data_IF_041993226117
#
_entry.id   IF_041993226117
#
_cell.length_a   1.000
_cell.length_b   1.000
_cell.length_c   1.000
_cell.angle_alpha   90.00
_cell.angle_beta   90.00
_cell.angle_gamma   90.00
#
_symmetry.space_group_name_H-M   'P 1'
#
loop_
_entity.id
_entity.type
_entity.pdbx_description
1 polymer ?
#
# COMPACT_ATOMS: atom_id res chain seq x y z
N UNK A 1 19.68 42.26 2.59
CA UNK A 1 18.30 42.16 2.12
C UNK A 1 17.99 43.84 2.07
N UNK A 2 17.45 44.28 0.74
CA UNK A 2 17.26 45.70 0.45
C UNK A 2 15.83 45.79 0.67
N UNK A 3 15.91 47.29 1.33
CA UNK A 3 14.35 47.81 2.40
C UNK A 3 13.36 47.48 0.99
N UNK A 4 13.60 48.14 -0.19
CA UNK A 4 12.49 48.30 -1.57
C UNK A 4 12.23 46.65 -1.43
N UNK A 5 12.69 45.52 -1.80
CA UNK A 5 12.11 44.16 -1.66
C UNK A 5 11.22 43.51 -0.56
N UNK A 6 11.55 43.68 0.55
CA UNK A 6 10.69 43.62 1.81
C UNK A 6 9.50 44.55 1.66
N UNK A 7 9.67 46.02 1.23
CA UNK A 7 8.37 46.69 1.29
C UNK A 7 7.33 46.18 0.00
N UNK A 8 8.27 45.50 -1.25
CA UNK A 8 7.47 45.02 -2.31
C UNK A 8 6.77 43.57 -1.90
N UNK A 9 7.08 42.90 -1.03
CA UNK A 9 6.53 41.70 -0.49
C UNK A 9 5.53 42.29 0.11
N UNK A 10 5.42 42.77 1.38
CA UNK A 10 4.30 43.61 1.97
C UNK A 10 2.94 44.27 1.43
N UNK A 11 3.61 44.79 0.74
CA UNK A 11 2.50 45.65 -0.70
C UNK A 11 1.99 44.49 -1.39
N UNK A 12 2.39 43.81 -1.97
CA UNK A 12 2.18 42.79 -2.65
C UNK A 12 0.78 41.53 -1.70
N UNK A 13 1.18 41.05 -0.56
CA UNK A 13 0.38 40.63 0.51
C UNK A 13 -0.56 41.25 1.01
N UNK A 14 -0.49 42.96 0.87
CA UNK A 14 -1.60 43.54 1.13
C UNK A 14 -2.65 43.93 0.71
N UNK A 15 -2.28 44.12 -1.13
CA UNK A 15 -2.99 43.99 -2.09
C UNK A 15 -3.73 43.34 -2.42
N UNK A 16 -3.56 42.04 -2.26
CA UNK A 16 -4.15 40.57 -2.14
C UNK A 16 -4.88 40.99 -1.37
N UNK A 17 -4.94 40.78 0.28
CA UNK A 17 -6.20 40.67 1.07
C UNK A 17 -7.18 42.19 0.48
N UNK A 18 -7.00 43.25 0.10
CA UNK A 18 -8.05 44.14 -0.26
C UNK A 18 -9.10 43.75 -0.99
N UNK A 19 -8.46 43.04 -1.88
CA UNK A 19 -8.78 42.78 -3.74
C UNK A 19 -9.13 41.44 -3.82
N UNK A 20 -10.28 41.14 -4.24
CA UNK A 20 -10.57 40.10 -5.61
C UNK A 20 -10.12 39.81 -6.68
N UNK A 21 -9.60 41.09 -7.01
CA UNK A 21 -8.81 41.38 -8.59
C UNK A 21 -7.52 41.03 -8.57
N UNK A 22 -7.18 39.63 -9.80
CA UNK A 22 -5.09 40.39 -9.65
C UNK A 22 -4.87 41.27 -10.01
N UNK A 23 -3.45 41.14 -8.90
CA UNK A 23 -2.99 42.43 -8.83
C UNK A 23 -1.61 42.43 -10.22
N UNK A 24 -2.09 43.75 -10.17
CA UNK A 24 -1.38 43.86 -11.92
C UNK A 24 0.43 44.67 -11.29
N UNK A 25 1.03 44.66 -12.15
CA UNK A 25 2.60 44.96 -11.76
C UNK A 25 2.37 46.54 -11.53
N UNK A 26 1.35 46.83 -12.46
CA UNK A 26 1.24 48.27 -12.68
C UNK A 26 0.80 48.83 -11.06
N UNK A 27 -0.14 48.44 -10.48
CA UNK A 27 -0.46 48.49 -9.47
C UNK A 27 0.19 48.31 -8.10
N UNK A 28 0.85 47.62 -8.62
CA UNK A 28 2.60 47.41 -7.28
C UNK A 28 3.24 48.01 -7.49
N UNK A 29 3.75 48.63 -8.65
CA UNK A 29 4.83 49.49 -9.01
C UNK A 29 4.39 50.79 -8.02
N UNK A 30 2.88 51.56 -9.01
CA UNK A 30 2.60 52.62 -7.94
C UNK A 30 2.38 52.58 -6.58
N UNK A 31 1.86 51.46 -5.72
CA UNK A 31 2.14 51.26 -4.58
C UNK A 31 3.33 51.50 -3.61
N UNK A 32 4.04 50.84 -4.57
CA UNK A 32 5.50 51.17 -3.60
C UNK A 32 6.59 52.33 -4.12
N UNK A 33 5.75 53.39 -4.79
CA UNK A 33 6.28 54.26 -5.46
C UNK A 33 7.88 54.24 -6.20
N UNK A 34 7.81 52.87 -7.07
CA UNK A 34 8.91 52.61 -8.22
C UNK A 34 8.56 52.87 -9.44
N UNK A 35 9.03 52.76 -10.56
CA UNK A 35 9.10 52.61 -11.65
C UNK A 35 9.27 50.55 -12.13
N UNK A 36 7.55 50.84 -13.05
CA UNK A 36 7.74 49.14 -13.40
C UNK A 36 9.21 49.05 -14.25
N UNK A 37 9.96 49.46 -15.02
CA UNK A 37 11.37 48.90 -15.13
C UNK A 37 11.64 48.83 -14.04
N UNK A 38 12.02 49.09 -13.11
CA UNK A 38 12.75 48.62 -11.68
C UNK A 38 12.19 47.36 -11.57
N UNK A 39 11.19 47.26 -11.35
CA UNK A 39 10.52 45.89 -11.23
C UNK A 39 10.71 44.81 -12.16
N UNK A 40 10.82 44.83 -13.36
CA UNK A 40 11.35 43.74 -14.31
C UNK A 40 12.99 44.00 -14.50
N UNK A 41 13.60 44.78 -14.11
CA UNK A 41 15.17 44.65 -14.38
C UNK A 41 15.89 44.25 -12.92
N UNK A 42 14.84 44.64 -11.51
CA UNK A 42 16.30 43.81 -10.49
C UNK A 42 15.68 42.98 -9.83
N UNK A 43 14.04 42.43 -9.84
CA UNK A 43 13.11 42.13 -9.02
C UNK A 43 12.14 41.12 -9.86
N UNK A 44 13.12 39.91 -10.45
CA UNK A 44 12.34 38.92 -11.16
C UNK A 44 11.42 38.33 -10.18
N UNK A 45 11.73 37.79 -9.39
CA UNK A 45 11.11 37.02 -8.07
C UNK A 45 9.96 37.26 -7.63
N UNK A 46 9.88 38.91 -7.62
CA UNK A 46 8.22 39.25 -7.68
C UNK A 46 7.17 39.32 -8.75
N UNK A 47 8.27 39.03 -9.62
CA UNK A 47 6.93 38.89 -10.98
C UNK A 47 6.51 37.48 -10.82
N UNK A 48 7.36 36.15 -10.42
CA UNK A 48 6.82 35.27 -10.25
C UNK A 48 5.81 35.13 -9.07
N UNK A 49 6.42 35.71 -7.82
CA UNK A 49 5.05 35.54 -6.73
C UNK A 49 4.03 36.42 -7.69
N UNK A 50 4.06 37.61 -8.14
CA UNK A 50 2.85 37.93 -8.53
C UNK A 50 1.81 36.94 -9.66
N UNK A 51 2.63 36.44 -10.39
CA UNK A 51 2.07 35.37 -11.64
C UNK A 51 1.71 34.46 -10.90
N UNK A 52 2.16 34.01 -10.01
CA UNK A 52 1.48 32.75 -9.01
C UNK A 52 0.44 33.13 -8.19
N UNK A 53 0.68 34.21 -7.49
CA UNK A 53 -1.00 34.67 -6.85
C UNK A 53 -1.83 35.06 -7.70
N UNK A 54 -1.88 35.45 -9.25
CA UNK A 54 -2.81 36.02 -9.92
C UNK A 54 -3.30 34.90 -10.89
N UNK A 55 -2.61 33.44 -10.92
CA UNK A 55 -3.11 31.93 -11.32
C UNK A 55 -4.10 31.68 -10.55
N UNK A 56 -5.37 31.36 -10.71
CA UNK A 56 -5.78 30.78 -9.64
C UNK A 56 -5.27 29.65 -9.61
N UNK A 57 -5.68 28.92 -8.17
CA UNK A 57 -5.11 27.98 -7.19
C UNK A 57 -5.36 26.79 -8.64
N UNK A 58 -5.18 26.06 -9.75
CA UNK A 58 -5.48 25.02 -10.31
C UNK A 58 -4.61 24.17 -9.36
N UNK A 59 -5.03 23.88 -8.38
CA UNK A 59 -5.05 22.13 -8.15
C UNK A 59 -5.29 21.15 -9.15
N UNK A 60 -4.31 20.76 -10.00
CA UNK A 60 -4.79 19.82 -11.14
C UNK A 60 -5.85 18.79 -10.30
N UNK A 61 -7.25 19.38 -10.99
CA UNK A 61 -8.24 18.90 -10.19
C UNK A 61 -8.55 17.51 -11.01
N UNK A 62 -8.09 16.77 -9.76
CA UNK A 62 -7.37 14.93 -9.62
C UNK A 62 -9.22 14.47 -10.14
N UNK A 63 -9.79 14.02 -11.75
CA UNK A 63 -10.54 14.20 -11.95
C UNK A 63 -11.53 13.14 -10.60
N UNK A 64 -12.64 13.24 -10.33
CA UNK A 64 -13.59 12.03 -9.10
C UNK A 64 -13.01 10.84 -9.99
N UNK A 65 -13.00 10.63 -11.27
CA UNK A 65 -12.55 9.64 -12.27
C UNK A 65 -11.19 9.29 -11.95
N UNK A 66 -10.51 9.92 -11.74
CA UNK A 66 -9.30 9.70 -11.49
C UNK A 66 -8.75 8.92 -9.99
N UNK A 67 -9.28 9.75 -9.41
CA UNK A 67 -9.58 9.41 -7.85
C UNK A 67 -9.85 7.93 -7.66
N UNK A 68 -10.96 7.69 -8.68
CA UNK A 68 -12.04 6.67 -8.39
C UNK A 68 -11.11 5.08 -8.63
N UNK A 69 -10.55 5.41 -10.37
CA UNK A 69 -9.56 4.77 -10.96
C UNK A 69 -8.20 4.09 -9.86
N UNK A 70 -7.88 5.33 -9.05
CA UNK A 70 -6.50 4.65 -8.11
C UNK A 70 -6.87 4.25 -7.35
N UNK A 71 -8.03 4.09 -7.05
CA UNK A 71 -9.29 3.32 -5.65
C UNK A 71 -9.23 1.72 -5.81
N UNK A 72 -9.52 1.86 -7.80
CA UNK A 72 -10.00 0.71 -7.70
C UNK A 72 -8.75 0.03 -8.32
N UNK A 73 -7.52 0.60 -8.65
CA UNK A 73 -6.48 -0.54 -8.76
C UNK A 73 -5.71 -0.92 -7.05
N UNK A 74 -5.64 0.11 -6.51
CA UNK A 74 -5.65 -0.86 -5.00
C UNK A 74 -6.27 -1.57 -5.01
N UNK A 75 -7.63 -1.62 -4.92
CA UNK A 75 -8.40 -2.83 -4.68
C UNK A 75 -8.25 -3.86 -5.28
N UNK A 76 -7.88 -3.72 -6.59
CA UNK A 76 -7.09 -4.59 -7.47
C UNK A 76 -5.90 -5.46 -6.37
N UNK A 77 -4.55 -4.66 -6.33
CA UNK A 77 -4.01 -5.12 -5.94
C UNK A 77 -4.00 -5.71 -4.67
N UNK A 78 -4.79 -5.51 -3.74
CA UNK A 78 -5.38 -5.95 -2.57
C UNK A 78 -5.65 -7.73 -2.87
N UNK A 79 -6.85 -7.52 -3.39
CA UNK A 79 -7.55 -8.34 -3.90
C UNK A 79 -6.45 -9.13 -4.37
N UNK A 80 -5.18 -9.19 -5.59
CA UNK A 80 -4.50 -10.43 -6.25
C UNK A 80 -3.34 -10.54 -4.81
N UNK A 81 -3.15 -9.65 -3.83
CA UNK A 81 -2.10 -10.31 -2.84
C UNK A 81 -2.50 -11.14 -1.55
N UNK A 82 -4.23 -10.79 -1.42
CA UNK A 82 -5.26 -12.01 -0.78
C UNK A 82 -5.28 -13.11 -1.86
N UNK A 83 -5.02 -13.29 -3.07
CA UNK A 83 -5.40 -14.45 -3.90
C UNK A 83 -4.32 -15.22 -3.55
N UNK A 84 -3.41 -14.44 -3.89
CA UNK A 84 -1.79 -15.03 -3.68
C UNK A 84 -1.53 -15.82 -2.06
N UNK A 85 -2.45 -14.95 -1.01
CA UNK A 85 -1.40 -15.56 0.10
C UNK A 85 -2.69 -16.79 0.22
N UNK A 86 -4.11 -16.97 0.04
CA UNK A 86 -4.83 -17.90 0.06
C UNK A 86 -4.39 -19.13 -0.90
N UNK A 87 -3.74 -18.74 -2.04
CA UNK A 87 -3.23 -20.02 -2.79
C UNK A 87 -1.93 -20.82 -2.64
N UNK A 88 -1.47 -19.68 -1.93
CA UNK A 88 0.12 -20.16 -0.48
C UNK A 88 -0.73 -21.42 0.26
N UNK A 89 -1.48 -20.87 1.06
CA UNK A 89 -2.34 -21.66 1.93
C UNK A 89 -2.48 -22.53 1.45
N UNK A 90 -3.20 -22.70 0.64
CA UNK A 90 -4.21 -23.98 0.33
C UNK A 90 -3.62 -24.68 -0.41
N UNK A 91 -1.61 -24.33 -1.03
CA UNK A 91 -0.92 -25.41 -0.99
C UNK A 91 -0.46 -26.10 0.46
N UNK A 92 0.11 -24.89 0.60
CA UNK A 92 0.50 -25.87 1.50
C UNK A 92 -0.03 -26.57 2.99
N UNK A 93 -1.36 -26.96 2.84
CA UNK A 93 -2.58 -27.37 3.37
C UNK A 93 -2.83 -28.66 2.61
N UNK A 94 -2.55 -28.84 1.00
CA UNK A 94 -2.52 -30.17 0.31
C UNK A 94 -1.77 -30.88 0.74
N UNK A 95 -0.22 -30.42 1.08
CA UNK A 95 0.88 -31.06 0.99
C UNK A 95 0.69 -31.78 2.61
N UNK A 96 0.21 -30.76 3.55
CA UNK A 96 0.20 -31.26 4.80
C UNK A 96 -1.13 -32.51 5.06
N UNK A 97 -1.98 -32.51 4.19
CA UNK A 97 -2.98 -33.85 4.11
C UNK A 97 -2.53 -34.91 3.19
N UNK A 98 -1.39 -34.98 2.33
CA UNK A 98 -1.17 -35.84 1.39
C UNK A 98 0.34 -36.60 2.39
N UNK A 99 0.68 -36.03 3.55
CA UNK A 99 1.73 -36.05 4.88
C UNK A 99 1.21 -37.24 5.59
N UNK A 100 -0.15 -36.44 5.79
CA UNK A 100 -0.85 -37.23 6.88
C UNK A 100 -2.01 -38.31 6.16
N UNK A 101 -2.19 -38.63 5.30
CA UNK A 101 -2.85 -39.86 4.31
C UNK A 101 -1.95 -40.71 4.36
N UNK A 102 -0.61 -40.36 4.24
CA UNK A 102 0.96 -41.60 4.15
C UNK A 102 1.36 -41.97 5.22
N UNK A 103 1.17 -41.07 6.66
CA UNK A 103 1.23 -41.67 7.68
C UNK A 103 0.43 -42.52 8.29
N UNK A 104 -1.01 -42.18 7.79
CA UNK A 104 -2.44 -43.17 8.58
C UNK A 104 -2.11 -44.48 7.42
N UNK A 105 -1.81 -44.62 5.87
CA UNK A 105 -1.54 -45.55 5.36
C UNK A 105 -0.38 -46.38 5.81
N UNK A 106 0.92 -45.69 6.66
CA UNK A 106 1.93 -46.52 7.03
C UNK A 106 1.34 -47.08 8.54
N UNK A 107 0.22 -46.73 9.38
CA UNK A 107 0.06 -46.89 10.32
C UNK A 107 -0.80 -48.39 10.05
N UNK A 108 -1.83 -47.82 9.61
CA UNK A 108 -2.63 -49.17 9.05
C UNK A 108 -1.43 -50.42 8.46
N UNK A 109 -0.76 -50.15 7.95
CA UNK A 109 0.11 -51.30 7.08
C UNK A 109 1.24 -51.98 8.38
N UNK A 110 1.24 -51.26 9.08
CA UNK A 110 1.86 -51.40 10.55
C UNK A 110 1.13 -52.06 11.50
N UNK A 111 -0.20 -51.79 11.49
CA UNK A 111 -1.12 -52.31 12.58
C UNK A 111 -1.83 -53.83 11.91
N UNK A 112 -1.66 -53.88 10.76
CA UNK A 112 -2.34 -55.30 10.30
C UNK A 112 -1.21 -56.29 9.92
N UNK A 113 -0.25 -55.61 9.80
CA UNK A 113 1.28 -56.85 10.00
C UNK A 113 1.27 -57.35 11.22
N UNK A 114 1.15 -56.41 12.66
CA UNK A 114 1.07 -56.74 14.10
C UNK A 114 0.05 -57.56 14.48
N UNK A 115 -1.14 -57.21 13.97
CA UNK A 115 -2.15 -58.25 14.05
C UNK A 115 -2.04 -59.58 13.64
N UNK A 116 -1.39 -59.68 12.37
CA UNK A 116 -1.18 -60.66 11.69
C UNK A 116 0.02 -61.78 12.14
N UNK A 117 0.54 -60.75 12.50
CA UNK A 117 1.75 -61.65 13.43
C UNK A 117 1.56 -62.48 15.10
N UNK A 118 0.71 -61.39 15.55
CA UNK A 118 -0.08 -61.86 16.64
C UNK A 118 -0.96 -63.13 16.65
N UNK A 119 -1.50 -63.34 15.55
CA UNK A 119 -2.66 -63.98 15.12
C UNK A 119 -1.77 -65.49 14.85
N UNK A 120 -1.39 -65.56 13.92
CA UNK A 120 -0.25 -66.53 13.68
C UNK A 120 0.30 -67.33 15.22
N UNK A 121 1.21 -66.56 15.71
CA UNK A 121 1.30 -66.50 17.42
C UNK A 121 0.35 -67.64 18.60
N UNK A 122 -1.02 -67.24 17.97
CA UNK A 122 -1.85 -67.40 19.04
C UNK A 122 -2.23 -68.92 18.57
N UNK A 123 -2.45 -68.92 17.20
CA UNK A 123 -2.95 -70.21 16.36
C UNK A 123 -1.61 -71.06 16.97
N UNK A 124 -0.44 -70.79 16.68
CA UNK A 124 0.89 -72.03 17.46
C UNK A 124 0.60 -72.37 18.36
N UNK A 125 0.45 -71.72 19.33
CA UNK A 125 0.39 -71.52 21.10
C UNK A 125 -1.03 -72.79 20.98
N UNK A 126 -2.33 -72.80 20.76
CA UNK A 126 -3.12 -73.15 20.25
C UNK A 126 -3.32 -74.65 20.18
N UNK A 127 -2.03 -74.93 18.97
CA UNK A 127 -1.81 -76.33 18.76
C UNK A 127 -0.74 -76.82 19.33
N UNK A 128 -0.20 -76.20 20.54
CA UNK A 128 0.56 -76.97 21.72
C UNK A 128 -0.40 -77.29 22.81
N UNK A 129 -0.99 -78.74 23.03
CA UNK A 129 -1.48 -78.75 23.75
C UNK A 129 -0.84 -78.77 25.65
N UNK A 130 -1.59 -77.35 26.01
CA UNK A 130 -1.24 -77.74 27.62
C UNK A 130 -1.29 -78.87 28.30
N UNK A 131 0.12 -79.36 28.85
CA UNK A 131 0.57 -80.24 29.59
C UNK A 131 -0.08 -79.65 30.88
N UNK A 132 -1.46 -80.31 31.33
CA UNK A 132 -1.44 -79.84 33.10
C UNK A 132 -0.54 -80.89 33.77
N UNK A 133 0.05 -80.24 34.29
CA UNK A 133 1.04 -80.63 35.83
C UNK A 133 -0.28 -80.89 36.41
N UNK A 134 -0.20 -82.42 37.02
CA UNK A 134 -1.09 -82.54 38.10
C UNK A 134 -0.19 -82.46 39.55
#
# INVERSE_FOLDING_TARGET
MSNTRRNLINLLSSLKATSNIPVTVSALAKAAGISRSTIYKYYPDILDMLQSQNTPFTTAKRTEASVKIDLMKRRLAKSKELIAYLSNICSNQMVEIAEQEELIDQLQKTSAAKISYLESKIAKLEIVPLKRVK
#
